data_IF_081053683064
#
_entry.id   IF_081053683064
#
_cell.length_a   1.000
_cell.length_b   1.000
_cell.length_c   1.000
_cell.angle_alpha   90.00
_cell.angle_beta   90.00
_cell.angle_gamma   90.00
#
_symmetry.space_group_name_H-M   'P 1'
#
loop_
_entity.id
_entity.type
_entity.pdbx_description
1 polymer ?
#
# COMPACT_ATOMS: atom_id res chain seq x y z
N UNK A 1 2.64 42.61 -17.12
CA UNK A 1 2.54 40.72 -16.07
C UNK A 1 3.86 40.07 -16.68
N UNK A 2 4.94 40.06 -15.88
CA UNK A 2 6.15 38.88 -16.99
C UNK A 2 5.82 37.81 -17.23
N UNK A 3 5.68 37.37 -18.60
CA UNK A 3 5.25 36.06 -19.17
C UNK A 3 6.40 35.28 -18.71
N UNK A 4 7.80 35.39 -18.66
CA UNK A 4 7.72 34.54 -17.58
C UNK A 4 8.26 34.39 -15.94
N UNK A 5 7.44 35.30 -15.80
CA UNK A 5 7.23 35.28 -14.04
C UNK A 5 6.05 34.25 -13.85
N UNK A 6 5.01 34.61 -14.98
CA UNK A 6 3.82 33.34 -15.01
C UNK A 6 3.90 31.90 -15.30
N UNK A 7 5.03 31.86 -16.24
CA UNK A 7 6.01 30.58 -17.15
C UNK A 7 6.25 30.00 -15.42
N UNK A 8 6.98 30.43 -14.98
CA UNK A 8 7.72 29.77 -13.73
C UNK A 8 7.00 29.90 -12.28
N UNK A 9 5.32 30.88 -12.25
CA UNK A 9 5.00 30.19 -11.08
C UNK A 9 3.89 29.11 -11.32
N UNK A 10 3.38 28.75 -12.82
CA UNK A 10 3.18 27.71 -13.69
C UNK A 10 3.73 26.40 -13.49
N UNK A 11 4.99 26.51 -13.87
CA UNK A 11 6.01 25.52 -13.57
C UNK A 11 6.66 25.11 -11.97
N UNK A 12 6.36 26.20 -11.19
CA UNK A 12 6.16 26.08 -9.81
C UNK A 12 5.20 25.12 -9.50
N UNK A 13 3.93 25.01 -9.97
CA UNK A 13 2.53 24.56 -9.41
C UNK A 13 2.40 23.16 -10.41
N UNK A 14 3.68 23.50 -11.19
CA UNK A 14 3.51 21.61 -11.99
C UNK A 14 4.68 20.91 -11.30
N UNK A 15 5.63 21.36 -10.64
CA UNK A 15 6.45 20.85 -9.48
C UNK A 15 5.82 20.80 -8.32
N UNK A 16 4.48 21.14 -7.85
CA UNK A 16 3.39 20.31 -7.17
C UNK A 16 4.23 18.62 -6.89
N UNK A 17 5.55 18.33 -6.45
CA UNK A 17 5.84 17.52 -5.77
C UNK A 17 6.05 15.87 -6.42
N UNK A 18 6.82 15.83 -7.68
CA UNK A 18 7.42 14.88 -8.33
C UNK A 18 8.03 13.35 -7.24
N UNK A 19 8.10 14.28 -6.09
CA UNK A 19 8.74 13.51 -4.87
C UNK A 19 7.67 13.31 -3.99
N UNK A 20 6.56 13.60 -3.66
CA UNK A 20 5.60 12.89 -3.54
C UNK A 20 4.65 12.18 -4.30
N UNK A 21 4.24 12.19 -5.29
CA UNK A 21 3.25 11.29 -6.27
C UNK A 21 4.59 9.93 -6.53
N UNK A 22 5.46 10.06 -6.27
CA UNK A 22 6.32 8.74 -6.20
C UNK A 22 6.41 8.12 -5.29
N UNK A 23 6.39 8.76 -4.03
CA UNK A 23 6.11 7.77 -2.73
C UNK A 23 4.78 7.65 -2.84
N UNK A 24 3.75 7.60 -3.55
CA UNK A 24 2.71 7.76 -3.10
C UNK A 24 2.30 6.45 -3.75
N UNK A 25 2.43 6.08 -5.22
CA UNK A 25 3.09 5.23 -6.20
C UNK A 25 3.52 4.27 -5.21
N UNK A 26 4.77 4.25 -4.54
CA UNK A 26 5.48 3.29 -4.31
C UNK A 26 4.39 2.35 -3.15
N UNK A 27 3.66 3.38 -2.48
CA UNK A 27 2.69 2.96 -1.29
C UNK A 27 1.71 2.41 -1.66
N UNK A 28 1.64 2.42 -2.81
CA UNK A 28 0.71 2.06 -3.27
C UNK A 28 0.79 0.20 -3.88
N UNK A 29 1.57 0.13 -4.52
CA UNK A 29 2.03 -0.89 -5.05
C UNK A 29 2.70 -1.27 -4.14
N UNK A 30 3.21 -1.12 -2.65
CA UNK A 30 3.48 -2.23 -1.74
C UNK A 30 2.21 -2.40 -0.49
N UNK A 31 1.23 -1.76 -0.61
CA UNK A 31 -0.42 -1.95 -0.62
C UNK A 31 -0.51 -3.53 -1.20
N UNK A 32 -0.50 -3.59 -2.30
CA UNK A 32 -0.95 -4.18 -3.27
C UNK A 32 0.08 -5.45 -3.17
N UNK A 33 1.24 -5.36 -3.23
CA UNK A 33 1.79 -6.14 -2.50
C UNK A 33 1.41 -7.21 -1.35
N UNK A 34 1.42 -6.19 -0.85
CA UNK A 34 0.76 -6.73 0.25
C UNK A 34 -0.40 -7.59 1.08
N UNK A 35 -1.72 -7.26 -0.21
CA UNK A 35 -2.85 -7.53 -0.21
C UNK A 35 -2.52 -9.17 -0.86
N UNK A 36 -1.60 -9.15 -1.76
CA UNK A 36 -1.21 -10.53 -2.39
C UNK A 36 -0.60 -11.23 -1.63
N UNK A 37 0.22 -10.94 -0.87
CA UNK A 37 0.90 -11.89 0.43
C UNK A 37 -0.07 -12.31 1.58
N UNK A 38 -0.79 -11.75 2.21
CA UNK A 38 -2.28 -12.29 2.95
C UNK A 38 -3.04 -12.98 2.06
N UNK A 39 -3.68 -13.04 0.77
CA UNK A 39 -3.99 -14.35 0.16
C UNK A 39 -3.35 -15.38 0.24
N UNK A 40 -1.78 -15.21 0.07
CA UNK A 40 -1.23 -15.99 -0.01
C UNK A 40 -0.92 -17.27 1.27
N UNK A 41 -0.86 -15.99 2.27
CA UNK A 41 -1.00 -16.64 3.23
C UNK A 41 -1.98 -17.53 4.14
N UNK A 42 -2.95 -17.00 3.46
CA UNK A 42 -4.39 -17.54 3.98
C UNK A 42 -4.61 -19.03 2.90
N UNK A 43 -3.90 -18.68 1.66
CA UNK A 43 -4.22 -20.08 1.08
C UNK A 43 -3.23 -21.10 1.49
N UNK A 44 -1.97 -21.01 1.90
CA UNK A 44 -1.01 -21.20 2.60
C UNK A 44 -1.74 -22.07 3.90
N UNK A 45 -2.16 -21.47 4.87
CA UNK A 45 -2.82 -22.24 5.69
C UNK A 45 -3.85 -22.99 5.18
N UNK A 46 -4.74 -22.70 4.74
CA UNK A 46 -6.15 -23.53 4.15
C UNK A 46 -5.77 -25.04 3.40
N UNK A 47 -4.29 -24.89 2.97
CA UNK A 47 -3.86 -26.01 2.22
C UNK A 47 -2.70 -26.90 2.69
N UNK A 48 -2.17 -26.57 4.15
CA UNK A 48 -1.12 -27.44 5.07
C UNK A 48 -1.84 -28.06 5.71
N UNK A 49 -1.40 -29.17 5.26
CA UNK A 49 -1.25 -30.69 5.89
C UNK A 49 -0.35 -31.41 7.09
N UNK A 50 0.41 -30.72 6.99
CA UNK A 50 1.27 -30.97 7.95
C UNK A 50 1.64 -30.24 9.72
N UNK A 51 1.03 -30.86 10.04
CA UNK A 51 1.01 -30.77 11.91
C UNK A 51 1.86 -29.25 12.31
N UNK A 52 2.75 -29.82 12.17
CA UNK A 52 4.19 -28.46 12.37
C UNK A 52 4.69 -27.78 11.60
N UNK A 53 3.46 -27.43 11.09
CA UNK A 53 3.01 -26.22 9.73
C UNK A 53 2.18 -25.33 10.18
N UNK A 54 1.60 -26.37 10.66
CA UNK A 54 -0.09 -25.30 10.83
C UNK A 54 0.20 -23.73 11.70
N UNK A 55 1.02 -23.97 12.77
CA UNK A 55 1.74 -22.84 13.09
C UNK A 55 2.11 -21.92 12.77
N UNK A 56 2.83 -22.11 11.94
CA UNK A 56 3.75 -21.46 10.90
C UNK A 56 2.84 -20.90 9.80
N UNK A 57 1.75 -21.55 9.71
CA UNK A 57 1.17 -21.35 8.70
C UNK A 57 0.40 -19.56 9.18
N UNK A 58 -0.33 -19.85 10.55
CA UNK A 58 -1.04 -18.67 11.05
C UNK A 58 -0.22 -17.85 11.71
N UNK A 59 0.66 -17.75 12.29
CA UNK A 59 1.69 -16.61 12.27
C UNK A 59 2.18 -15.82 11.11
N UNK A 60 2.30 -16.80 10.09
CA UNK A 60 2.46 -16.17 8.71
C UNK A 60 1.11 -15.33 8.24
N UNK A 61 -0.02 -16.07 8.03
CA UNK A 61 -1.22 -15.58 8.06
C UNK A 61 -1.36 -13.58 8.88
N UNK A 62 -1.12 -14.18 10.03
CA UNK A 62 -1.30 -12.72 11.07
C UNK A 62 -0.24 -11.98 10.33
N UNK A 63 0.47 -12.10 10.60
CA UNK A 63 2.34 -11.01 9.78
C UNK A 63 1.72 -10.18 8.73
N UNK A 64 1.55 -10.83 7.79
CA UNK A 64 0.65 -10.69 6.24
C UNK A 64 -0.13 -9.90 6.68
N UNK A 65 -1.40 -10.18 7.64
CA UNK A 65 -2.17 -9.46 7.70
C UNK A 65 -1.69 -7.88 8.92
N UNK A 66 -1.19 -8.20 9.49
CA UNK A 66 -0.36 -7.03 10.63
C UNK A 66 0.29 -5.97 9.69
N UNK A 67 1.25 -6.71 8.65
CA UNK A 67 2.08 -5.27 7.64
C UNK A 67 0.88 -4.75 6.35
N UNK A 68 -0.19 -5.33 5.99
CA UNK A 68 -1.74 -5.07 5.21
C UNK A 68 -1.71 -3.69 5.84
N UNK A 69 -2.58 -3.78 7.20
CA UNK A 69 -3.03 -3.06 7.85
C UNK A 69 -2.46 -1.70 8.15
N UNK A 70 -1.22 -2.19 8.64
CA UNK A 70 -0.38 -1.21 8.67
C UNK A 70 0.03 0.20 7.34
N UNK A 71 0.06 -0.66 6.73
CA UNK A 71 0.84 0.19 5.48
C UNK A 71 -0.90 1.14 4.76
N UNK A 72 -2.07 0.56 5.01
CA UNK A 72 -3.83 1.04 5.02
C UNK A 72 -3.37 2.40 6.03
N UNK A 73 -3.10 2.25 7.06
CA UNK A 73 -2.89 3.12 8.00
C UNK A 73 -2.15 4.18 7.50
N UNK A 74 -0.47 4.07 7.17
CA UNK A 74 -0.06 5.00 6.74
C UNK A 74 -0.44 5.84 5.29
N UNK A 75 -0.85 4.85 5.06
CA UNK A 75 -1.45 5.97 3.08
C UNK A 75 -2.45 6.58 3.76
N UNK A 76 -3.64 6.60 4.61
CA UNK A 76 -4.57 7.05 5.47
C UNK A 76 -3.92 8.80 5.89
N UNK A 77 -2.87 8.41 6.82
CA UNK A 77 -1.75 9.54 6.91
C UNK A 77 -1.63 10.18 6.15
N UNK A 78 -1.39 9.83 5.20
CA UNK A 78 -0.29 10.57 3.55
C UNK A 78 -1.64 10.95 3.07
N UNK A 79 -2.72 11.15 3.05
CA UNK A 79 -3.68 11.15 2.77
C UNK A 79 -4.34 10.41 1.51
N UNK A 80 -3.28 9.58 1.05
CA UNK A 80 -3.28 8.87 -0.19
C UNK A 80 -4.51 8.28 -0.83
N UNK A 81 -5.58 8.66 -1.94
CA UNK A 81 -6.51 8.16 -2.09
C UNK A 81 -5.99 6.53 -2.98
N UNK A 82 -6.96 5.55 -2.09
CA UNK A 82 -6.82 4.22 -2.32
C UNK A 82 -8.04 4.15 -3.18
N UNK A 83 -8.33 3.15 -4.10
CA UNK A 83 -9.33 2.67 -4.35
C UNK A 83 -9.93 1.73 -3.59
N UNK A 84 -11.54 1.21 -4.20
CA UNK A 84 -12.02 0.56 -2.96
C UNK A 84 -11.98 -0.96 -2.66
N UNK A 85 -11.20 -1.14 -4.07
CA UNK A 85 -10.75 -2.75 -3.43
C UNK A 85 -9.42 -3.00 -2.98
N UNK A 86 -8.61 -1.88 -2.27
CA UNK A 86 -8.04 -2.03 -1.04
C UNK A 86 -8.96 -1.95 0.45
N UNK A 87 -9.90 -1.60 0.70
CA UNK A 87 -10.68 -1.52 2.23
C UNK A 87 -10.98 -2.73 1.70
N UNK A 88 -10.43 -3.67 2.95
CA UNK A 88 -10.86 -4.97 3.51
C UNK A 88 -12.47 -4.65 3.81
N UNK A 89 -13.49 -5.43 3.26
CA UNK A 89 -14.75 -5.52 3.80
C UNK A 89 -14.89 -6.12 5.07
N UNK A 90 -15.12 -5.38 6.38
CA UNK A 90 -14.69 -5.71 7.71
C UNK A 90 -16.35 -6.27 8.21
#
# INVERSE_FOLDING_TARGET
MDKAKIVKMLMNKINIDKSDTNDNYSLINDIEEARKNLVYARMYFDLVKEPRLVDYAIYTEEAAKAKYVYLILKAREKKVKLEDNFMLNT
#
